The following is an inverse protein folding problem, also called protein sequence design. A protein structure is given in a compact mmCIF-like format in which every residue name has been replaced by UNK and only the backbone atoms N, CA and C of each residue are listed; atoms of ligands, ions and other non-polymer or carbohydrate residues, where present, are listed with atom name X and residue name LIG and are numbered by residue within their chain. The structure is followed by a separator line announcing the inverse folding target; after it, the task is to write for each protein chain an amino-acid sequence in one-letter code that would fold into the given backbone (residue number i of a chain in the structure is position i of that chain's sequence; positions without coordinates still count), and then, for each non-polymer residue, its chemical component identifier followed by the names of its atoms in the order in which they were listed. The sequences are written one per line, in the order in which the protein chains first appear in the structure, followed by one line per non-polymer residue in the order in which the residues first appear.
data_IF_656318394182
#
_entry.id   IF_656318394182
#
_cell.length_a   1.000
_cell.length_b   1.000
_cell.length_c   1.000
_cell.angle_alpha   90.00
_cell.angle_beta   90.00
_cell.angle_gamma   90.00
#
_symmetry.space_group_name_H-M   'P 1'
#
loop_
_entity.id
_entity.type
_entity.pdbx_description
1 polymer ?
#
# COMPACT_ATOMS: atom_id res chain seq x y z
N UNK A 1 -10.21 -26.31 6.87
CA UNK A 1 -9.78 -26.25 5.17
C UNK A 1 -8.83 -24.97 5.55
N UNK A 2 -7.22 -25.53 5.76
CA UNK A 2 -6.69 -23.84 5.88
C UNK A 2 -6.13 -23.59 4.10
N UNK A 3 -7.00 -23.36 3.45
CA UNK A 3 -6.81 -22.14 2.47
C UNK A 3 -5.51 -21.25 2.75
N UNK A 4 -4.11 -22.06 2.55
CA UNK A 4 -3.11 -21.27 2.29
C UNK A 4 -3.30 -20.14 0.71
N UNK A 5 -4.19 -18.79 1.50
CA UNK A 5 -3.48 -17.79 0.48
C UNK A 5 -2.45 -17.88 -0.59
N UNK A 6 -2.33 -17.31 -1.97
CA UNK A 6 -1.10 -17.01 -2.55
C UNK A 6 -0.92 -16.19 -2.23
N UNK A 7 0.97 -16.40 -1.71
CA UNK A 7 1.44 -15.30 -1.62
C UNK A 7 2.04 -14.24 -2.55
N UNK A 8 2.20 -12.98 -2.54
CA UNK A 8 2.60 -12.18 -3.89
C UNK A 8 3.70 -11.54 -2.94
N UNK A 9 4.95 -11.34 -3.44
CA UNK A 9 5.96 -10.45 -3.60
C UNK A 9 6.62 -9.73 -4.88
N UNK A 10 7.38 -8.91 -4.72
CA UNK A 10 7.88 -8.36 -5.50
C UNK A 10 9.29 -9.25 -6.45
N UNK A 11 9.43 -9.15 -7.47
CA UNK A 11 11.22 -9.77 -8.08
C UNK A 11 12.15 -8.88 -7.63
N UNK A 12 11.92 -7.78 -7.30
CA UNK A 12 13.39 -6.84 -7.38
C UNK A 12 12.88 -5.73 -6.08
N UNK A 13 13.57 -5.08 -5.98
CA UNK A 13 13.66 -4.20 -4.86
C UNK A 13 12.15 -3.53 -4.61
N UNK A 14 12.42 -2.93 -5.61
CA UNK A 14 11.11 -2.05 -5.66
C UNK A 14 10.63 -2.24 -7.41
N UNK A 15 9.73 -1.90 -7.78
CA UNK A 15 8.68 -1.74 -9.06
C UNK A 15 7.92 -0.24 -9.15
N UNK A 16 8.01 0.44 -9.86
CA UNK A 16 6.95 1.19 -10.38
C UNK A 16 6.24 1.02 -11.46
N UNK A 17 5.10 1.82 -11.81
CA UNK A 17 4.14 1.61 -12.75
C UNK A 17 3.14 2.88 -12.86
N UNK A 18 3.50 3.30 -13.96
CA UNK A 18 2.37 4.58 -14.13
C UNK A 18 1.83 4.11 -15.24
N UNK A 19 0.43 4.43 -15.28
CA UNK A 19 -0.52 4.21 -16.43
C UNK A 19 -1.13 2.60 -16.35
N UNK A 20 -1.10 2.49 -15.34
CA UNK A 20 -1.47 0.94 -15.33
C UNK A 20 -2.95 0.81 -15.42
N UNK A 21 -3.37 0.36 -16.57
CA UNK A 21 -4.90 -0.08 -16.82
C UNK A 21 -5.38 -1.60 -16.48
N UNK A 22 -6.69 -1.74 -17.04
CA UNK A 22 -6.99 -3.35 -16.80
C UNK A 22 -6.22 -4.67 -17.51
N UNK A 23 -5.58 -4.36 -18.02
CA UNK A 23 -4.48 -5.31 -18.71
C UNK A 23 -4.01 -6.20 -17.80
N UNK A 24 -3.01 -5.67 -16.71
CA UNK A 24 -2.68 -5.90 -15.76
C UNK A 24 -2.90 -6.17 -14.72
N UNK A 25 -4.26 -5.86 -14.02
CA UNK A 25 -4.90 -6.28 -13.51
C UNK A 25 -5.67 -7.59 -13.07
N UNK A 26 -6.16 -8.13 -14.68
CA UNK A 26 -6.63 -9.22 -15.12
C UNK A 26 -5.55 -10.49 -14.65
N UNK A 27 -4.28 -10.13 -13.91
CA UNK A 27 -3.28 -11.41 -13.53
C UNK A 27 -3.57 -10.94 -11.88
N UNK A 28 -4.31 -10.57 -11.32
CA UNK A 28 -4.58 -10.16 -10.17
C UNK A 28 -5.90 -10.54 -9.11
N UNK A 29 -6.69 -10.90 -10.32
CA UNK A 29 -8.05 -11.37 -10.30
C UNK A 29 -8.23 -12.70 -8.91
N UNK A 30 -7.43 -13.08 -8.34
CA UNK A 30 -7.18 -14.06 -7.08
C UNK A 30 -6.92 -13.46 -6.04
N UNK A 31 -7.55 -13.85 -4.75
CA UNK A 31 -7.16 -13.40 -3.74
C UNK A 31 -5.78 -13.94 -3.48
N UNK A 32 -5.23 -12.79 -2.91
CA UNK A 32 -3.56 -12.97 -2.35
C UNK A 32 -3.47 -12.42 -1.39
N UNK A 33 -2.31 -12.74 -0.73
CA UNK A 33 -1.92 -12.34 0.84
C UNK A 33 -0.48 -11.21 0.49
N UNK A 34 -0.21 -10.10 0.08
CA UNK A 34 0.92 -9.08 0.22
C UNK A 34 2.43 -9.81 1.31
N UNK A 35 3.78 -9.78 0.61
CA UNK A 35 4.63 -10.14 0.99
C UNK A 35 5.65 -8.55 1.14
N UNK A 36 4.88 -8.10 0.09
CA UNK A 36 5.60 -6.66 -0.45
C UNK A 36 4.53 -5.28 0.45
N UNK A 37 5.34 -4.28 0.33
CA UNK A 37 4.55 -3.37 0.13
C UNK A 37 4.28 -2.23 -0.49
N UNK A 38 2.80 -2.50 -1.07
CA UNK A 38 2.54 -1.27 -2.51
C UNK A 38 1.38 -0.11 -1.93
N UNK A 39 2.30 0.96 -2.55
CA UNK A 39 1.61 2.27 -2.70
C UNK A 39 0.97 2.78 -3.75
N UNK A 40 -0.36 2.96 -3.88
CA UNK A 40 -1.26 2.95 -5.28
C UNK A 40 -1.81 4.61 -5.51
N UNK A 41 -1.88 4.95 -6.26
CA UNK A 41 -2.76 6.17 -6.15
C UNK A 41 -3.95 5.97 -7.82
N UNK A 42 -5.38 6.23 -7.76
CA UNK A 42 -6.24 6.15 -8.55
C UNK A 42 -5.87 7.12 -9.32
N UNK A 43 -5.66 7.18 -10.54
CA UNK A 43 -5.50 8.82 -11.30
C UNK A 43 -6.73 9.07 -12.00
N UNK A 44 -7.00 8.04 -12.58
CA UNK A 44 -8.57 8.50 -13.29
C UNK A 44 -9.05 6.96 -13.01
N UNK A 45 -10.14 7.42 -13.63
CA UNK A 45 -11.82 6.45 -13.22
C UNK A 45 -12.34 5.47 -12.33
N UNK A 46 -12.99 4.72 -12.02
CA UNK A 46 -13.36 4.33 -10.72
C UNK A 46 -12.85 2.73 -11.11
N UNK A 47 -12.48 2.10 -10.01
CA UNK A 47 -11.55 0.77 -9.68
C UNK A 47 -12.85 -0.32 -8.41
N UNK A 48 -13.32 -1.20 -8.38
CA UNK A 48 -13.79 -1.93 -7.23
C UNK A 48 -12.53 -2.75 -7.09
N UNK A 49 -12.32 -2.77 -5.43
CA UNK A 49 -11.41 -3.99 -4.96
C UNK A 49 -11.47 -4.40 -3.97
N UNK A 50 -11.39 -5.38 -3.39
CA UNK A 50 -11.49 -5.61 -1.60
C UNK A 50 -10.05 -5.87 -1.21
N UNK A 51 -10.09 -5.07 0.01
CA UNK A 51 -8.62 -4.86 0.60
C UNK A 51 -8.95 -5.18 2.22
N UNK A 52 -8.28 -6.00 2.47
CA UNK A 52 -8.71 -6.80 3.76
C UNK A 52 -10.33 -7.52 4.25
N UNK A 53 -10.70 -7.82 3.20
CA UNK A 53 -12.04 -7.93 3.44
C UNK A 53 -12.96 -7.32 3.11
N UNK A 54 -12.63 -5.84 2.95
CA UNK A 54 -13.47 -4.96 2.90
C UNK A 54 -13.63 -4.18 1.82
N UNK A 55 -14.47 -4.09 0.83
CA UNK A 55 -14.70 -3.57 -0.52
C UNK A 55 -14.78 -2.13 -0.30
N UNK A 56 -13.97 -1.58 -1.38
CA UNK A 56 -13.68 -0.45 -1.55
C UNK A 56 -14.06 0.28 -3.23
N UNK A 57 -14.54 1.09 -3.47
CA UNK A 57 -14.74 1.66 -5.07
C UNK A 57 -13.90 3.13 -4.84
N UNK A 58 -12.65 2.78 -5.45
CA UNK A 58 -11.66 3.75 -6.00
C UNK A 58 -11.80 4.61 -6.88
N UNK A 59 -11.43 6.05 -6.12
CA UNK A 59 -12.13 6.97 -7.11
C UNK A 59 -10.70 7.90 -7.62
N UNK A 60 -10.72 8.76 -8.27
CA UNK A 60 -9.63 9.68 -8.53
C UNK A 60 -9.33 10.19 -7.51
N UNK A 61 -7.60 10.68 -7.33
CA UNK A 61 -6.78 10.87 -6.00
C UNK A 61 -7.15 9.84 -5.00
N UNK A 62 -7.69 9.05 -4.94
CA UNK A 62 -7.60 7.81 -3.38
C UNK A 62 -6.40 7.30 -3.64
N UNK A 63 -5.97 7.28 -2.43
CA UNK A 63 -4.72 6.81 -2.12
C UNK A 63 -4.80 5.79 -1.27
N UNK A 64 -4.14 4.58 -1.99
CA UNK A 64 -3.94 2.99 -1.01
C UNK A 64 -2.73 2.80 -0.87
N UNK A 65 -2.49 2.72 0.95
CA UNK A 65 -1.49 1.76 1.48
C UNK A 65 -1.99 0.49 1.70
N UNK A 66 -0.88 -0.11 0.96
CA UNK A 66 -1.00 -1.93 0.74
C UNK A 66 0.23 -2.35 1.83
N UNK A 67 0.21 -2.93 2.98
CA UNK A 67 1.40 -2.73 3.76
C UNK A 67 1.57 -4.77 3.73
N UNK A 68 2.87 -5.07 3.97
CA UNK A 68 2.71 -6.88 3.73
C UNK A 68 1.80 -7.39 5.33
N UNK A 69 1.14 -8.50 4.62
CA UNK A 69 0.15 -8.89 5.18
C UNK A 69 -1.50 -8.57 4.89
N UNK A 70 -1.29 -7.40 4.12
CA UNK A 70 -2.36 -7.25 3.59
C UNK A 70 -3.35 -8.25 2.51
N UNK A 71 -4.19 -8.52 2.57
CA UNK A 71 -5.09 -9.43 1.93
C UNK A 71 -5.84 -8.55 0.64
N UNK A 72 -5.79 -8.73 -0.44
CA UNK A 72 -5.82 -8.07 -1.71
C UNK A 72 -6.45 -9.10 -2.95
N UNK A 73 -7.92 -8.48 -3.65
CA UNK A 73 -8.84 -9.51 -4.77
C UNK A 73 -9.23 -8.11 -5.55
N UNK A 74 -8.89 -7.48 -6.82
CA UNK A 74 -9.15 -6.80 -7.75
C UNK A 74 -10.60 -7.44 -8.25
N UNK A 75 -11.48 -6.89 -8.07
CA UNK A 75 -12.89 -7.05 -8.98
C UNK A 75 -12.78 -6.72 -10.14
N UNK A 76 -14.06 -7.60 -10.98
CA UNK A 76 -14.09 -7.23 -12.25
C UNK A 76 -14.41 -5.99 -12.70
N UNK A 77 -13.86 -4.97 -13.38
CA UNK A 77 -14.33 -3.51 -13.73
C UNK A 77 -15.11 -3.38 -15.12
N UNK A 78 -15.95 -2.30 -14.74
CA UNK A 78 -17.17 -2.37 -16.28
C UNK A 78 -16.45 -1.25 -16.91
N UNK A 79 -16.03 -0.01 -16.12
CA UNK A 79 -15.26 1.45 -16.82
C UNK A 79 -13.73 1.13 -16.42
N UNK A 80 -13.02 2.23 -17.24
CA UNK A 80 -11.79 2.42 -17.55
C UNK A 80 -11.41 3.01 -16.57
N UNK A 81 -10.05 2.38 -16.56
CA UNK A 81 -9.20 3.42 -14.72
C UNK A 81 -7.75 3.80 -15.55
N UNK A 82 -7.21 4.42 -14.83
CA UNK A 82 -5.64 4.64 -14.50
C UNK A 82 -5.12 4.46 -13.06
N UNK A 83 -4.45 3.53 -12.75
CA UNK A 83 -3.43 4.25 -11.47
C UNK A 83 -2.12 4.26 -12.16
N UNK A 84 -1.25 4.26 -10.79
CA UNK A 84 -0.13 4.96 -10.81
C UNK A 84 0.29 4.00 -9.52
N UNK A 85 1.43 3.22 -9.14
CA UNK A 85 1.98 2.34 -7.87
C UNK A 85 3.25 2.13 -8.20
N UNK A 86 3.86 2.19 -6.52
CA UNK A 86 5.37 1.48 -6.32
C UNK A 86 4.84 0.66 -5.03
N UNK A 87 6.04 -0.28 -5.63
CA UNK A 87 5.77 -1.47 -4.75
C UNK A 87 7.44 -1.53 -4.26
N UNK A 88 7.32 -2.11 -3.00
CA UNK A 88 8.63 -2.52 -2.74
C UNK A 88 8.62 -4.05 -1.86
N UNK A 89 9.75 -4.58 -2.21
CA UNK A 89 9.80 -5.97 -2.12
C UNK A 89 9.97 -6.45 -0.21
N UNK A 90 9.50 -7.48 0.34
CA UNK A 90 9.60 -8.00 1.64
C UNK A 90 10.91 -7.55 2.14
N UNK A 91 12.05 -8.51 1.32
CA UNK A 91 13.39 -7.81 1.27
C UNK A 91 13.84 -6.78 1.66
N UNK A 92 13.62 -5.85 0.61
CA UNK A 92 14.16 -4.32 0.71
C UNK A 92 13.52 -3.40 1.69
N UNK A 93 11.85 -3.42 2.41
CA UNK A 93 11.40 -2.80 3.40
C UNK A 93 12.13 -3.20 4.64
N UNK A 94 12.40 -4.33 4.33
CA UNK A 94 13.45 -4.76 5.78
C UNK A 94 14.18 -4.50 6.08
N UNK A 95 15.31 -3.98 5.10
CA UNK A 95 16.44 -3.64 4.93
C UNK A 95 16.78 -1.92 5.28
N UNK A 96 15.31 -1.27 5.00
CA UNK A 96 15.00 0.32 5.35
C UNK A 96 14.38 0.36 6.76
N UNK A 97 14.43 -1.02 7.19
CA UNK A 97 13.40 -0.73 8.79
C UNK A 97 12.03 0.26 8.85
N UNK A 98 11.05 -0.12 7.13
CA UNK A 98 10.30 0.40 6.91
C UNK A 98 9.17 0.27 8.52
N UNK A 99 9.11 -1.15 8.69
CA UNK A 99 8.22 -1.12 9.50
C UNK A 99 8.56 -0.36 11.01
N UNK A 100 9.46 0.20 11.55
CA UNK A 100 9.92 1.07 12.68
C UNK A 100 9.17 2.27 12.35
N UNK A 101 9.57 2.99 11.12
CA UNK A 101 8.95 4.31 10.83
C UNK A 101 7.97 4.67 10.77
N UNK A 102 7.10 3.54 10.36
CA UNK A 102 5.54 3.49 10.52
C UNK A 102 4.86 2.69 11.95
N UNK A 103 5.64 2.18 12.61
CA UNK A 103 5.13 1.89 13.65
C UNK A 103 3.58 2.37 14.47
N UNK A 104 3.51 3.75 14.37
CA UNK A 104 2.57 4.44 15.08
C UNK A 104 1.33 4.45 13.63
N UNK A 105 1.42 5.03 12.76
CA UNK A 105 0.79 4.42 11.78
C UNK A 105 -0.04 3.00 11.81
N UNK A 106 0.73 2.30 11.52
CA UNK A 106 0.13 0.96 11.29
C UNK A 106 -0.76 0.26 11.48
N UNK A 107 -1.51 0.42 12.71
CA UNK A 107 -2.74 0.15 12.96
C UNK A 107 -3.86 0.84 12.29
N UNK A 108 -4.01 2.34 12.20
CA UNK A 108 -4.59 3.52 11.36
C UNK A 108 -4.64 2.59 9.69
N UNK A 109 -3.32 2.67 9.22
CA UNK A 109 -3.40 1.79 7.95
C UNK A 109 -3.83 0.65 7.70
N UNK A 110 -3.99 -0.25 8.33
CA UNK A 110 -4.80 -1.39 8.22
C UNK A 110 -6.31 -1.59 8.39
N UNK A 111 -6.80 -0.54 8.98
CA UNK A 111 -8.09 -0.36 9.42
C UNK A 111 -8.41 0.71 8.47
N UNK A 112 -7.44 1.48 7.60
CA UNK A 112 -8.26 2.99 7.03
C UNK A 112 -7.09 2.61 5.81
N UNK A 113 -7.09 1.38 4.80
CA UNK A 113 -6.17 1.74 3.69
C UNK A 113 -6.14 2.73 2.63
N UNK A 114 -7.24 2.81 2.72
CA UNK A 114 -7.65 3.67 1.25
C UNK A 114 -8.04 5.14 2.04
N UNK A 115 -7.59 6.70 1.71
CA UNK A 115 -7.50 7.78 1.57
C UNK A 115 -7.91 8.52 0.79
N UNK A 116 -8.75 9.42 0.63
CA UNK A 116 -9.07 10.66 -0.37
C UNK A 116 -8.16 11.65 0.17
N UNK A 117 -7.67 12.03 -1.33
CA UNK A 117 -6.34 13.36 -1.04
C UNK A 117 -7.22 14.29 -1.55
N UNK A 118 -6.42 15.36 -1.17
CA UNK A 118 -6.90 16.92 -2.16
C UNK A 118 -6.02 16.17 -2.99
N UNK A 119 -6.20 17.39 -4.07
CA UNK A 119 -5.67 17.85 -5.74
C UNK A 119 -4.06 17.95 -5.33
N UNK A 120 -3.30 18.83 -4.51
CA UNK A 120 -2.00 19.23 -4.38
C UNK A 120 -1.48 17.79 -3.41
N UNK A 121 -2.24 17.38 -2.71
CA UNK A 121 -1.43 16.25 -2.08
C UNK A 121 -1.42 15.24 -3.22
N UNK A 122 -1.77 14.77 -3.71
CA UNK A 122 -1.90 13.46 -5.14
C UNK A 122 -1.09 14.15 -5.97
N UNK A 123 -1.19 15.26 -6.59
CA UNK A 123 0.27 16.01 -7.07
C UNK A 123 1.82 15.55 -6.14
N UNK A 124 1.61 15.80 -5.01
CA UNK A 124 2.33 15.76 -4.72
C UNK A 124 3.24 14.15 -4.06
N UNK A 125 2.50 13.40 -4.30
CA UNK A 125 2.65 11.65 -3.97
C UNK A 125 2.73 11.42 -5.44
N UNK A 126 2.27 12.06 -6.87
CA UNK A 126 2.72 11.59 -7.68
C UNK A 126 3.73 11.94 -7.99
N UNK A 127 4.20 13.05 -7.99
CA UNK A 127 5.83 13.55 -7.90
C UNK A 127 7.23 12.14 -7.60
N UNK A 128 6.39 11.26 -6.68
CA UNK A 128 7.50 10.72 -5.99
C UNK A 128 7.53 9.76 -6.80
N UNK A 129 6.46 9.15 -7.25
CA UNK A 129 5.90 8.10 -8.60
C UNK A 129 7.31 8.49 -9.73
N UNK A 130 6.38 9.02 -10.07
CA UNK A 130 7.45 9.94 -11.59
C UNK A 130 9.09 10.14 -11.10
N UNK A 131 9.38 10.47 -9.65
CA UNK A 131 10.85 10.46 -9.75
C UNK A 131 11.53 9.11 -9.89
N UNK A 132 11.03 7.89 -8.89
CA UNK A 132 11.09 6.33 -9.14
C UNK A 132 11.11 5.74 -10.06
N UNK A 133 9.98 5.97 -11.52
CA UNK A 133 10.44 5.72 -12.09
C UNK A 133 11.33 6.24 -13.09
N UNK A 134 11.87 8.13 -12.95
CA UNK A 134 13.01 8.07 -13.75
C UNK A 134 14.26 7.78 -13.05
N UNK A 135 14.06 7.18 -12.11
CA UNK A 135 15.18 6.19 -11.06
C UNK A 135 15.40 4.88 -11.95
N UNK A 136 14.31 4.35 -11.68
CA UNK A 136 14.51 2.59 -12.66
C UNK A 136 14.39 3.06 -13.92
N UNK A 137 14.58 3.87 -14.67
CA UNK A 137 14.79 3.82 -16.16
C UNK A 137 15.92 3.94 -16.39
N UNK A 138 16.52 4.91 -15.78
CA UNK A 138 17.99 5.87 -16.39
C UNK A 138 18.98 5.34 -16.05
N UNK A 139 18.43 4.52 -14.72
CA UNK A 139 20.25 3.87 -14.03
C UNK A 139 20.30 2.43 -14.65
N UNK A 140 21.52 2.00 -15.37
CA UNK A 140 21.31 1.02 -15.39
C UNK A 140 22.43 0.26 -14.12
N UNK A 141 22.41 0.88 -12.86
CA UNK A 141 22.75 0.24 -11.88
C UNK A 141 22.20 1.29 -10.71
N UNK A 142 20.87 1.30 -10.29
CA UNK A 142 20.28 1.75 -9.01
C UNK A 142 20.99 2.26 -7.83
N UNK A 143 21.40 3.16 -7.64
CA UNK A 143 21.39 3.70 -6.32
C UNK A 143 20.50 3.25 -5.23
N UNK A 144 20.81 1.98 -4.59
CA UNK A 144 19.77 1.18 -3.47
C UNK A 144 19.82 2.47 -2.51
N UNK A 145 20.96 2.79 -1.59
CA UNK A 145 20.86 3.87 -1.12
C UNK A 145 19.83 5.42 -1.42
N UNK A 146 19.75 5.73 -2.47
CA UNK A 146 18.81 6.55 -3.13
C UNK A 146 17.64 6.49 -2.97
N UNK A 147 17.12 4.99 -3.45
CA UNK A 147 15.64 4.58 -3.31
C UNK A 147 15.73 4.37 -2.09
N UNK A 148 16.00 4.19 -0.95
CA UNK A 148 16.14 3.82 0.91
C UNK A 148 14.89 5.24 0.43
N UNK A 149 16.31 6.57 0.90
CA UNK A 149 16.00 7.95 1.24
C UNK A 149 14.52 8.45 0.83
N UNK A 150 14.58 8.12 -0.65
CA UNK A 150 13.21 8.72 -1.11
C UNK A 150 12.12 7.81 -0.96
N UNK A 151 11.84 6.89 -0.39
CA UNK A 151 11.24 5.80 0.36
C UNK A 151 10.59 5.96 1.90
N UNK A 152 12.06 6.33 2.63
CA UNK A 152 11.64 6.93 4.00
C UNK A 152 11.10 8.34 4.05
N UNK A 153 11.43 9.37 3.18
CA UNK A 153 10.69 10.56 2.81
C UNK A 153 9.17 10.20 2.26
N UNK A 154 8.83 9.53 1.79
CA UNK A 154 7.60 9.15 1.10
C UNK A 154 6.73 8.74 2.57
N UNK A 155 7.49 7.66 3.13
CA UNK A 155 6.79 6.99 4.15
C UNK A 155 6.34 8.19 5.26
N UNK A 156 7.50 9.37 5.54
CA UNK A 156 7.35 10.43 6.58
C UNK A 156 5.87 10.94 6.52
N UNK A 157 5.85 11.24 4.81
CA UNK A 157 4.97 12.34 4.29
C UNK A 157 3.40 11.65 4.33
N UNK A 158 3.43 10.01 4.28
CA UNK A 158 2.59 9.38 4.24
C UNK A 158 1.79 9.12 6.38
N UNK A 159 2.55 8.87 6.74
CA UNK A 159 2.31 8.75 8.22
C UNK A 159 1.87 10.29 8.76
N UNK A 160 2.00 11.07 8.47
CA UNK A 160 1.18 12.71 8.54
C UNK A 160 0.08 12.70 7.42
N UNK A 161 -0.13 12.40 6.36
CA UNK A 161 -1.39 11.80 5.98
C UNK A 161 -2.35 11.31 6.91
N UNK A 162 -1.88 10.07 7.57
CA UNK A 162 -2.83 9.30 8.54
C UNK A 162 -3.14 9.96 9.66
N UNK A 163 -2.23 10.85 10.56
CA UNK A 163 -1.93 11.37 11.93
C UNK A 163 -2.97 12.62 11.61
N UNK A 164 -2.88 12.91 10.70
CA UNK A 164 -3.41 14.74 10.47
C UNK A 164 -5.37 14.50 9.89
N UNK A 165 -5.72 13.35 9.71
CA UNK A 165 -6.95 13.07 10.34
C UNK A 165 -7.68 12.20 11.08
N UNK A 166 -8.74 13.45 11.28
CA UNK A 166 -9.98 12.70 11.70
C UNK A 166 -10.80 11.41 11.47
N UNK A 167 -10.45 10.47 12.21
CA UNK A 167 -11.06 9.50 10.92
C UNK A 167 -12.58 9.35 11.70
N UNK A 168 -14.05 9.37 11.10
CA UNK A 168 -15.28 8.80 11.83
C UNK A 168 -15.15 7.94 12.44
N UNK A 169 -15.47 7.75 14.14
CA UNK A 169 -15.38 6.53 14.81
C UNK A 169 -16.83 5.98 14.29
N UNK A 170 -15.97 4.53 13.48
CA UNK A 170 -16.75 3.39 13.27
C UNK A 170 -17.41 2.92 14.89
N UNK A 171 -18.83 3.00 14.75
CA UNK A 171 -19.35 2.05 15.98
C UNK A 171 -18.29 0.95 15.96
N UNK A 172 -16.93 1.09 17.15
CA UNK A 172 -16.81 0.00 17.05
C UNK A 172 -17.57 -1.63 18.46
N UNK A 173 -17.32 -1.96 16.85
CA UNK A 173 -18.25 -3.34 17.78
C UNK A 173 -17.07 -4.13 18.90
N UNK A 174 -17.34 -5.11 19.64
CA UNK A 174 -16.67 -5.82 20.81
C UNK A 174 -15.93 -6.48 19.88
N UNK A 175 -16.04 -7.33 18.69
CA UNK A 175 -15.73 -7.71 17.43
C UNK A 175 -14.08 -6.88 17.04
N UNK A 176 -14.37 -5.68 16.48
CA UNK A 176 -13.43 -4.85 15.80
C UNK A 176 -12.44 -4.41 17.30
N UNK A 177 -12.60 -4.46 18.18
CA UNK A 177 -11.73 -3.67 19.59
C UNK A 177 -10.79 -5.23 19.92
N UNK A 178 -11.67 -6.28 19.61
CA UNK A 178 -10.85 -7.95 20.09
C UNK A 178 -9.80 -7.80 18.20
N UNK A 179 -10.26 -7.90 16.95
CA UNK A 179 -9.97 -7.51 16.10
C UNK A 179 -8.37 -6.72 16.18
N UNK A 180 -8.14 -5.39 16.45
CA UNK A 180 -7.64 -4.57 16.81
C UNK A 180 -6.15 -4.66 17.53
N UNK A 181 -6.50 -5.79 18.86
CA UNK A 181 -5.87 -5.76 19.87
C UNK A 181 -4.60 -7.04 19.24
N UNK A 182 -5.58 -8.19 18.92
CA UNK A 182 -5.06 -8.81 18.41
C UNK A 182 -3.78 -8.42 16.90
N UNK A 183 -4.15 -7.52 16.35
CA UNK A 183 -3.30 -7.54 15.56
C UNK A 183 -2.24 -6.39 16.06
N UNK A 184 -2.48 -5.82 17.14
CA UNK A 184 -1.52 -5.06 17.76
C UNK A 184 -0.44 -6.04 18.73
N UNK A 185 -1.14 -6.79 19.16
CA UNK A 185 0.19 -8.13 19.46
C UNK A 185 0.60 -8.86 18.53
N UNK A 186 -0.10 -9.42 17.55
CA UNK A 186 0.41 -10.15 16.23
C UNK A 186 1.91 -9.15 15.89
N UNK A 187 1.69 -7.62 15.49
CA UNK A 187 2.81 -6.82 15.39
C UNK A 187 3.75 -6.75 16.49
N UNK A 188 3.68 -6.73 17.65
CA UNK A 188 4.65 -6.09 19.20
C UNK A 188 5.46 -8.02 19.21
N UNK A 189 4.98 -9.26 18.76
CA UNK A 189 5.53 -10.21 18.56
C UNK A 189 6.17 -10.78 17.49
N UNK A 190 6.32 -10.12 16.47
CA UNK A 190 6.69 -10.01 14.99
C UNK A 190 8.09 -9.28 15.46
N UNK A 191 8.02 -8.11 15.88
CA UNK A 191 9.34 -7.40 16.37
C UNK A 191 10.14 -7.96 17.55
N UNK A 192 9.83 -8.59 18.41
CA UNK A 192 10.33 -9.06 19.45
C UNK A 192 11.29 -10.60 18.57
N UNK A 193 11.01 -10.87 17.58
CA UNK A 193 12.00 -12.26 16.93
C UNK A 193 12.29 -11.65 15.39
N UNK A 194 13.35 -10.56 15.32
CA UNK A 194 14.00 -9.44 14.64
C UNK A 194 15.55 -9.45 15.21
#
# INVERSE_FOLDING_TARGET
MNANLPQLDLPRDYVVGNDITEAILNFYKQTCRLKAGIFVLCVEGNLRASINLTEYTLKPNDFITLMPGSIIQFCEQKESFRLSFIGFSSEFMDCVNMIKSTMSALPTIYENPVIALNEDRADFINDYFHLLERVQVKEKSINREMVKHILLTMIHGISDLYQGKSWPNKITTRSDEIHKKFIQLVMKLSLIHI
#
